data_IF_690325992441
#
_entry.id   IF_690325992441
#
_cell.length_a   1.000
_cell.length_b   1.000
_cell.length_c   1.000
_cell.angle_alpha   90.00
_cell.angle_beta   90.00
_cell.angle_gamma   90.00
#
_symmetry.space_group_name_H-M   'P 1'
#
loop_
_entity.id
_entity.type
_entity.pdbx_description
1 polymer ?
#
# COMPACT_ATOMS: atom_id res chain seq x y z
N UNK A 1 -41.44 -68.27 19.68
CA UNK A 1 -42.16 -67.65 18.01
C UNK A 1 -41.51 -66.87 17.29
N UNK A 2 -40.80 -67.79 16.40
CA UNK A 2 -41.31 -67.91 14.99
C UNK A 2 -41.83 -66.88 13.95
N UNK A 3 -40.53 -67.01 13.17
CA UNK A 3 -40.51 -67.52 11.63
C UNK A 3 -41.23 -66.48 10.87
N UNK A 4 -41.51 -65.41 9.47
CA UNK A 4 -40.06 -66.06 8.36
C UNK A 4 -40.80 -64.98 7.10
N UNK A 5 -39.70 -64.34 6.96
CA UNK A 5 -39.36 -64.56 5.40
C UNK A 5 -40.63 -64.80 3.76
N UNK A 6 -39.91 -63.86 2.88
CA UNK A 6 -40.38 -63.75 1.80
C UNK A 6 -41.46 -62.60 1.42
N UNK A 7 -41.48 -62.13 -0.15
CA UNK A 7 -40.81 -62.06 -1.18
C UNK A 7 -41.49 -61.08 -2.16
N UNK A 8 -41.35 -60.94 -3.49
CA UNK A 8 -42.08 -60.04 -4.50
C UNK A 8 -42.25 -58.74 -4.37
N UNK A 9 -42.01 -57.71 -5.53
CA UNK A 9 -41.25 -57.99 -6.69
C UNK A 9 -42.22 -57.07 -7.79
N UNK A 10 -40.96 -56.73 -8.58
CA UNK A 10 -41.76 -56.27 -10.09
C UNK A 10 -41.73 -54.29 -10.17
N UNK A 11 -40.88 -54.73 -11.63
CA UNK A 11 -40.96 -53.49 -12.63
C UNK A 11 -40.97 -51.93 -12.81
N UNK A 12 -39.60 -51.66 -13.11
CA UNK A 12 -39.39 -50.20 -13.79
C UNK A 12 -40.74 -49.70 -14.48
N UNK A 13 -40.79 -48.52 -14.33
CA UNK A 13 -40.44 -47.62 -15.83
C UNK A 13 -40.39 -46.14 -16.04
N UNK A 14 -39.66 -45.73 -16.72
CA UNK A 14 -38.78 -44.25 -16.99
C UNK A 14 -40.53 -44.06 -18.05
N UNK A 15 -40.67 -42.67 -17.84
CA UNK A 15 -41.23 -41.69 -18.50
C UNK A 15 -40.67 -40.54 -18.63
N UNK A 16 -39.81 -39.81 -19.62
CA UNK A 16 -39.54 -38.66 -19.93
C UNK A 16 -40.40 -37.88 -20.94
N UNK A 17 -40.85 -37.18 -20.30
CA UNK A 17 -41.37 -35.56 -21.84
C UNK A 17 -41.34 -33.86 -21.14
N UNK A 18 -40.57 -33.33 -20.97
CA UNK A 18 -40.44 -32.52 -22.43
C UNK A 18 -41.58 -31.68 -23.00
N UNK A 19 -41.47 -30.22 -22.65
CA UNK A 19 -42.27 -28.97 -22.69
C UNK A 19 -44.09 -28.99 -23.49
N UNK A 20 -44.49 -27.85 -23.22
CA UNK A 20 -45.54 -27.12 -23.85
C UNK A 20 -46.22 -26.03 -23.27
N UNK A 21 -45.69 -24.84 -23.96
CA UNK A 21 -46.02 -23.01 -23.45
C UNK A 21 -47.42 -23.14 -24.14
N UNK A 22 -48.29 -22.32 -23.22
CA UNK A 22 -48.59 -21.16 -24.06
C UNK A 22 -49.71 -20.16 -22.94
N UNK A 23 -49.37 -18.95 -22.71
CA UNK A 23 -49.62 -17.30 -22.43
C UNK A 23 -50.68 -17.50 -21.76
N UNK A 24 -50.65 -16.08 -20.53
CA UNK A 24 -51.57 -15.30 -20.24
C UNK A 24 -51.32 -14.31 -19.84
N UNK A 25 -51.32 -13.03 -20.62
CA UNK A 25 -50.55 -11.80 -20.04
C UNK A 25 -51.57 -10.81 -19.13
N UNK A 26 -51.12 -10.12 -18.27
CA UNK A 26 -51.37 -8.71 -17.38
C UNK A 26 -50.38 -8.28 -17.21
N UNK A 27 -49.26 -7.18 -17.59
CA UNK A 27 -49.47 -5.41 -17.79
C UNK A 27 -48.94 -4.30 -16.20
N UNK A 28 -48.42 -3.77 -16.51
CA UNK A 28 -47.96 -2.79 -15.52
C UNK A 28 -46.28 -2.21 -15.42
N UNK A 29 -46.06 -1.51 -15.77
CA UNK A 29 -45.27 -0.63 -15.62
C UNK A 29 -43.90 -0.20 -14.34
N UNK A 30 -42.64 -0.43 -14.24
CA UNK A 30 -41.94 0.40 -15.07
C UNK A 30 -41.64 2.06 -14.29
N UNK A 31 -40.60 1.81 -13.31
CA UNK A 31 -40.22 3.50 -12.87
C UNK A 31 -38.64 3.03 -13.03
N UNK A 32 -37.87 4.12 -13.92
CA UNK A 32 -36.51 3.64 -14.44
C UNK A 32 -35.70 4.52 -13.19
N UNK A 33 -34.48 4.04 -12.92
CA UNK A 33 -33.78 4.29 -12.26
C UNK A 33 -32.13 4.89 -12.77
N UNK A 34 -32.17 6.03 -13.58
CA UNK A 34 -31.06 6.22 -14.12
C UNK A 34 -29.57 6.27 -13.31
N UNK A 35 -28.64 5.04 -14.26
CA UNK A 35 -27.23 5.34 -13.56
C UNK A 35 -26.56 5.57 -14.61
N UNK A 36 -26.18 7.48 -13.88
CA UNK A 36 -25.24 7.86 -14.62
C UNK A 36 -24.13 7.07 -14.81
N UNK A 37 -23.62 6.23 -16.38
CA UNK A 37 -22.45 5.65 -16.45
C UNK A 37 -21.19 6.64 -16.65
N UNK A 38 -20.88 7.47 -16.27
CA UNK A 38 -19.10 8.24 -16.37
C UNK A 38 -18.52 7.26 -17.09
N UNK A 39 -18.22 7.61 -17.85
CA UNK A 39 -17.34 6.66 -19.08
C UNK A 39 -16.06 7.08 -18.85
N UNK A 40 -15.15 5.68 -17.65
CA UNK A 40 -14.11 5.44 -18.33
C UNK A 40 -13.09 5.40 -19.81
N UNK A 41 -12.55 6.29 -20.11
CA UNK A 41 -11.68 6.26 -21.51
C UNK A 41 -10.56 5.49 -21.11
N UNK A 42 -10.35 4.71 -22.27
CA UNK A 42 -9.05 3.95 -21.77
C UNK A 42 -7.89 4.36 -21.93
N UNK A 43 -6.99 4.01 -21.36
CA UNK A 43 -5.61 4.45 -21.45
C UNK A 43 -4.92 3.68 -22.68
N UNK A 44 -4.45 4.84 -23.50
CA UNK A 44 -3.69 3.97 -24.49
C UNK A 44 -2.75 3.03 -24.03
N UNK A 45 -2.93 1.80 -24.05
CA UNK A 45 -1.74 1.19 -24.10
C UNK A 45 -0.88 1.46 -25.46
N UNK A 46 0.06 2.21 -25.39
CA UNK A 46 1.49 1.94 -26.59
C UNK A 46 1.61 0.63 -26.84
N UNK A 47 1.31 -0.05 -27.74
CA UNK A 47 1.77 -1.21 -28.66
C UNK A 47 2.87 -1.20 -29.08
N UNK A 48 4.47 -0.87 -28.82
CA UNK A 48 5.39 -1.56 -29.57
C UNK A 48 5.07 -2.54 -30.32
N UNK A 49 5.91 -2.56 -31.86
CA UNK A 49 5.20 -3.56 -32.99
C UNK A 49 6.68 -4.94 -32.59
N UNK A 50 7.19 -5.92 -32.16
CA UNK A 50 7.69 -7.27 -32.32
C UNK A 50 8.43 -7.10 -33.57
N UNK A 51 9.20 -6.78 -34.03
CA UNK A 51 10.05 -6.94 -35.26
C UNK A 51 11.03 -8.62 -35.03
N UNK A 52 10.39 -9.66 -35.80
CA UNK A 52 11.14 -11.09 -35.58
C UNK A 52 11.98 -10.92 -36.41
N UNK A 53 13.19 -11.06 -36.22
CA UNK A 53 14.33 -11.24 -36.67
C UNK A 53 14.21 -12.91 -36.61
N UNK A 54 14.04 -13.66 -37.96
CA UNK A 54 13.93 -15.16 -38.25
C UNK A 54 15.41 -15.55 -38.40
N UNK A 55 16.31 -16.65 -37.39
CA UNK A 55 16.78 -17.56 -38.16
C UNK A 55 16.08 -18.66 -37.98
N UNK A 56 16.42 -19.59 -39.10
CA UNK A 56 16.03 -20.95 -39.21
C UNK A 56 16.81 -21.91 -38.70
N UNK A 57 16.60 -22.49 -37.84
CA UNK A 57 17.19 -24.06 -37.94
C UNK A 57 15.59 -24.80 -37.42
N UNK A 58 15.55 -25.69 -38.41
CA UNK A 58 14.54 -27.32 -38.62
C UNK A 58 15.70 -28.25 -37.59
N UNK A 59 14.58 -28.64 -36.86
CA UNK A 59 15.05 -30.22 -35.92
C UNK A 59 15.99 -31.21 -36.71
N UNK A 60 16.68 -31.49 -36.23
CA UNK A 60 17.87 -32.87 -36.47
C UNK A 60 17.22 -33.51 -35.71
N UNK A 61 16.96 -34.85 -35.68
CA UNK A 61 16.58 -35.87 -35.42
C UNK A 61 17.13 -36.96 -34.40
N UNK A 62 15.89 -37.31 -33.06
CA UNK A 62 16.34 -38.00 -32.75
C UNK A 62 17.21 -39.66 -32.62
N UNK A 63 17.85 -39.61 -31.83
CA UNK A 63 18.72 -40.82 -31.39
C UNK A 63 18.86 -41.36 -29.65
N UNK A 64 18.14 -42.56 -29.74
CA UNK A 64 18.56 -42.95 -28.32
C UNK A 64 19.80 -42.76 -27.52
N UNK A 65 19.78 -42.28 -26.91
CA UNK A 65 20.56 -42.18 -25.47
C UNK A 65 20.42 -42.88 -24.24
N UNK A 66 20.97 -44.29 -23.92
CA UNK A 66 20.63 -45.34 -23.00
C UNK A 66 20.86 -44.75 -21.70
N UNK A 67 20.16 -44.79 -20.68
CA UNK A 67 20.43 -43.89 -19.08
C UNK A 67 21.31 -44.87 -18.27
N UNK A 68 23.06 -44.84 -17.96
CA UNK A 68 23.75 -45.69 -17.37
C UNK A 68 24.87 -44.79 -16.42
N UNK A 69 25.15 -43.70 -16.98
CA UNK A 69 26.35 -42.81 -16.51
C UNK A 69 25.50 -41.43 -15.56
N UNK A 70 24.47 -41.02 -15.57
CA UNK A 70 24.56 -39.78 -14.93
C UNK A 70 23.84 -40.17 -13.31
N UNK A 71 24.22 -41.08 -12.87
CA UNK A 71 23.70 -41.52 -11.57
C UNK A 71 25.14 -40.94 -10.04
N UNK A 72 26.14 -41.51 -10.74
CA UNK A 72 27.58 -41.44 -9.57
C UNK A 72 27.91 -39.75 -10.33
N UNK A 73 27.97 -38.61 -11.18
CA UNK A 73 27.91 -37.68 -11.25
C UNK A 73 27.00 -36.37 -10.25
N UNK A 74 26.32 -37.44 -10.45
CA UNK A 74 24.77 -36.47 -9.54
C UNK A 74 25.30 -36.37 -7.98
N UNK A 75 25.51 -37.78 -7.54
CA UNK A 75 26.14 -38.22 -6.29
C UNK A 75 27.24 -37.54 -5.68
N UNK A 76 28.31 -37.56 -6.45
CA UNK A 76 29.57 -36.43 -6.52
C UNK A 76 29.05 -35.27 -6.47
N UNK A 77 28.61 -34.36 -7.37
CA UNK A 77 28.02 -33.55 -7.39
C UNK A 77 27.18 -33.07 -5.94
N UNK A 78 26.36 -33.41 -5.40
CA UNK A 78 25.48 -33.83 -4.41
C UNK A 78 26.53 -33.75 -3.23
N UNK A 79 27.45 -34.94 -3.14
CA UNK A 79 28.51 -34.53 -2.13
C UNK A 79 29.61 -33.46 -1.97
N UNK A 80 29.64 -33.22 -3.17
CA UNK A 80 30.96 -31.89 -2.75
C UNK A 80 29.76 -30.64 -2.78
N UNK A 81 28.80 -30.71 -3.74
CA UNK A 81 27.63 -29.15 -2.90
C UNK A 81 27.41 -29.11 -1.13
N UNK A 82 27.35 -30.10 -0.76
CA UNK A 82 27.05 -30.76 0.64
C UNK A 82 28.29 -30.35 1.73
N UNK A 83 29.65 -30.60 1.14
CA UNK A 83 30.19 -30.72 1.72
C UNK A 83 30.85 -29.32 2.33
N UNK A 84 31.91 -29.57 3.60
CA UNK A 84 31.78 -27.93 4.07
C UNK A 84 32.36 -26.92 2.90
N UNK A 85 33.64 -27.52 2.53
CA UNK A 85 34.27 -26.55 1.72
C UNK A 85 33.26 -26.04 0.16
N UNK A 86 32.57 -27.20 -0.06
CA UNK A 86 31.49 -26.56 -1.37
C UNK A 86 30.20 -25.46 -0.93
N UNK A 87 29.87 -25.86 0.30
CA UNK A 87 28.90 -24.47 1.31
C UNK A 87 29.41 -23.41 1.53
N UNK A 88 31.13 -23.97 1.73
CA UNK A 88 31.76 -22.39 1.75
C UNK A 88 32.06 -21.96 0.67
N UNK A 89 32.14 -22.79 -0.47
CA UNK A 89 32.32 -21.92 -1.77
C UNK A 89 31.22 -21.25 -2.55
N UNK A 90 29.86 -22.07 -2.38
CA UNK A 90 28.55 -21.51 -3.00
C UNK A 90 28.39 -20.28 -1.53
N UNK A 91 28.70 -19.83 -0.54
CA UNK A 91 28.41 -19.31 0.34
C UNK A 91 29.26 -17.52 -0.02
N UNK A 92 30.76 -18.15 -0.46
CA UNK A 92 31.87 -17.21 -1.31
C UNK A 92 31.03 -16.59 -2.70
N UNK A 93 30.69 -17.45 -3.22
CA UNK A 93 29.89 -16.76 -4.78
C UNK A 93 28.33 -16.37 -4.42
N UNK A 94 27.75 -17.01 -3.60
CA UNK A 94 26.63 -15.94 -3.28
C UNK A 94 26.95 -14.42 -2.47
N UNK A 95 27.40 -14.29 -1.87
CA UNK A 95 28.18 -13.23 -1.32
C UNK A 95 28.89 -12.37 -2.46
N UNK A 96 29.54 -12.97 -3.40
CA UNK A 96 30.13 -12.11 -4.94
C UNK A 96 29.26 -11.72 -6.10
N UNK A 97 27.90 -12.51 -5.63
CA UNK A 97 27.04 -11.87 -6.26
C UNK A 97 26.03 -11.01 -5.62
N UNK A 98 25.92 -10.95 -4.27
CA UNK A 98 25.40 -10.03 -3.95
C UNK A 98 25.70 -8.26 -3.98
N UNK A 99 27.34 -8.81 -3.71
CA UNK A 99 28.21 -7.53 -3.91
C UNK A 99 28.29 -6.91 -5.12
N UNK A 100 28.26 -8.14 -6.65
CA UNK A 100 28.41 -7.53 -7.82
C UNK A 100 27.01 -6.87 -8.00
N UNK A 101 25.50 -7.36 -7.73
CA UNK A 101 24.18 -6.50 -7.57
C UNK A 101 24.77 -4.93 -6.62
N UNK A 102 25.10 -5.20 -6.01
CA UNK A 102 25.50 -3.63 -4.88
C UNK A 102 26.30 -2.32 -6.04
N UNK A 103 26.91 -3.18 -6.86
CA UNK A 103 27.48 -1.64 -7.90
C UNK A 103 26.50 -1.11 -8.53
N UNK A 104 25.48 -1.82 -8.89
CA UNK A 104 24.03 -1.06 -9.38
C UNK A 104 23.56 0.05 -8.39
N UNK A 105 22.36 0.65 -9.04
CA UNK A 105 21.13 1.08 -8.62
C UNK A 105 20.38 -0.01 -7.29
N UNK A 106 20.40 0.16 -6.38
CA UNK A 106 19.63 -0.67 -5.19
C UNK A 106 18.10 -0.10 -4.68
N UNK A 107 16.86 -1.08 -4.76
CA UNK A 107 15.62 0.07 -4.75
C UNK A 107 15.62 0.00 -3.14
N UNK A 108 15.42 1.38 -2.61
CA UNK A 108 15.15 1.97 -1.04
C UNK A 108 14.32 0.90 -0.31
N UNK A 109 13.14 0.82 -1.34
CA UNK A 109 11.26 0.00 -0.47
C UNK A 109 11.35 -1.20 -1.47
N UNK A 110 11.38 -2.53 -0.92
CA UNK A 110 10.81 -3.37 -1.84
C UNK A 110 9.62 -3.94 -1.16
N UNK A 111 8.28 -4.32 -2.06
CA UNK A 111 7.50 -4.95 -1.58
C UNK A 111 7.50 -6.47 -1.68
N UNK A 112 7.16 -7.13 -0.87
CA UNK A 112 6.77 -8.95 -0.69
C UNK A 112 5.54 -9.47 -0.96
N UNK A 113 4.54 -9.99 -2.33
CA UNK A 113 3.18 -10.89 -1.89
C UNK A 113 3.80 -12.45 -1.90
N UNK A 114 3.75 -12.38 -0.73
CA UNK A 114 4.22 -14.13 -0.48
C UNK A 114 3.43 -15.57 -1.12
N UNK A 115 2.42 -15.06 -2.55
CA UNK A 115 1.60 -15.65 -2.63
C UNK A 115 2.18 -17.86 -3.16
N UNK A 116 1.51 -18.78 -2.69
CA UNK A 116 1.75 -19.98 -3.08
C UNK A 116 1.55 -21.01 -2.20
N UNK A 117 2.18 -20.54 -0.75
CA UNK A 117 2.41 -21.53 0.19
C UNK A 117 1.14 -22.70 0.44
N UNK A 118 0.62 -22.20 0.20
CA UNK A 118 -0.87 -23.27 0.51
C UNK A 118 -0.78 -24.90 -1.13
N UNK A 119 -0.29 -23.89 -2.21
CA UNK A 119 -0.13 -24.58 -3.51
C UNK A 119 1.04 -25.54 -3.44
N UNK A 120 2.41 -25.10 -2.74
CA UNK A 120 3.30 -26.01 -3.03
C UNK A 120 3.15 -27.14 -1.61
N UNK A 121 2.27 -26.53 -0.28
CA UNK A 121 2.37 -27.59 0.58
C UNK A 121 1.76 -29.19 -0.47
N UNK A 122 0.03 -28.32 -1.16
CA UNK A 122 -0.41 -29.80 -1.61
C UNK A 122 0.57 -30.36 -2.48
N UNK A 123 1.71 -29.34 -3.53
CA UNK A 123 2.55 -30.73 -4.81
C UNK A 123 3.25 -30.95 -4.02
N UNK A 124 3.89 -31.10 -2.46
CA UNK A 124 4.88 -31.53 -1.76
C UNK A 124 4.07 -32.59 -1.13
N UNK A 125 2.85 -32.93 -1.09
CA UNK A 125 1.95 -33.81 0.23
C UNK A 125 2.45 -33.67 1.36
N UNK A 126 2.29 -32.18 1.48
CA UNK A 126 2.76 -31.94 3.09
C UNK A 126 1.04 -31.17 3.78
N UNK A 127 1.14 -31.26 4.81
CA UNK A 127 -0.09 -29.90 5.32
C UNK A 127 0.05 -28.61 5.25
N UNK A 128 -0.74 -28.14 5.09
CA UNK A 128 -0.93 -26.29 4.61
C UNK A 128 -0.08 -25.63 5.62
N UNK A 129 -0.12 -25.75 7.08
CA UNK A 129 0.79 -25.45 8.04
C UNK A 129 1.97 -25.55 7.83
N UNK A 130 2.63 -26.22 7.54
CA UNK A 130 3.99 -26.49 6.97
C UNK A 130 4.30 -25.83 6.04
N UNK A 131 3.53 -25.89 4.99
CA UNK A 131 4.40 -24.85 3.61
C UNK A 131 4.01 -23.28 4.14
N UNK A 132 3.19 -22.76 5.09
CA UNK A 132 3.31 -21.50 5.35
C UNK A 132 4.58 -21.49 6.62
N UNK A 133 5.03 -22.60 7.09
CA UNK A 133 6.65 -22.64 7.74
C UNK A 133 7.29 -21.98 6.60
N UNK A 134 7.67 -23.13 6.07
CA UNK A 134 8.72 -22.81 4.79
C UNK A 134 8.61 -21.53 4.03
N UNK A 135 7.36 -20.85 4.08
CA UNK A 135 7.41 -19.98 3.89
C UNK A 135 7.81 -18.39 4.73
N UNK A 136 7.45 -18.65 5.99
CA UNK A 136 8.79 -18.04 6.51
C UNK A 136 10.18 -18.18 6.72
N UNK A 137 10.20 -18.84 6.39
CA UNK A 137 12.09 -19.23 6.18
C UNK A 137 12.34 -18.66 4.57
N UNK A 138 11.78 -18.76 4.01
CA UNK A 138 12.12 -18.21 2.81
C UNK A 138 11.80 -16.41 3.13
N UNK A 139 10.68 -16.01 3.58
CA UNK A 139 11.28 -14.73 4.20
C UNK A 139 12.48 -14.20 4.79
N UNK A 140 12.62 -14.71 6.05
CA UNK A 140 13.89 -14.54 6.34
C UNK A 140 15.61 -14.62 5.32
N UNK A 141 15.79 -15.55 4.54
CA UNK A 141 16.30 -16.22 3.59
C UNK A 141 16.29 -14.96 2.78
N UNK A 142 15.26 -14.09 2.26
CA UNK A 142 15.12 -13.16 1.52
C UNK A 142 15.10 -11.91 2.14
N UNK A 143 15.10 -11.86 3.32
CA UNK A 143 15.10 -10.51 4.20
C UNK A 143 16.56 -10.18 4.22
N UNK A 144 17.18 -11.60 4.75
CA UNK A 144 18.63 -11.15 4.54
C UNK A 144 19.67 -10.70 3.59
N UNK A 145 19.00 -11.47 1.69
CA UNK A 145 19.87 -10.79 1.04
C UNK A 145 19.58 -9.43 0.48
N UNK A 146 18.30 -9.07 1.13
CA UNK A 146 17.77 -7.50 0.38
C UNK A 146 18.44 -6.67 1.19
N UNK A 147 18.66 -7.03 2.68
CA UNK A 147 19.44 -6.00 3.65
C UNK A 147 20.98 -6.18 3.22
N UNK A 148 21.47 -7.33 3.18
CA UNK A 148 23.15 -7.13 2.88
C UNK A 148 23.05 -6.57 1.08
N UNK A 149 22.10 -6.95 0.50
CA UNK A 149 21.94 -5.79 -1.17
C UNK A 149 22.08 -4.20 -0.95
N UNK A 150 21.43 -3.84 0.58
CA UNK A 150 21.72 -2.53 0.95
C UNK A 150 20.20 -1.94 1.01
N UNK A 151 19.33 -2.77 0.64
CA UNK A 151 17.97 -2.30 0.82
C UNK A 151 17.19 -1.77 1.93
N UNK A 152 16.96 -0.60 2.07
CA UNK A 152 16.91 0.09 3.67
C UNK A 152 15.00 -0.60 3.87
N UNK A 153 13.79 -0.74 3.56
CA UNK A 153 12.90 -0.74 3.90
C UNK A 153 12.56 -2.40 3.01
N UNK A 154 11.61 -2.92 3.79
CA UNK A 154 11.16 -4.44 3.30
C UNK A 154 9.88 -4.64 3.43
N UNK A 155 8.57 -4.58 3.50
CA UNK A 155 7.61 -4.76 3.33
C UNK A 155 6.82 -5.78 2.95
N UNK A 156 5.73 -6.61 3.51
CA UNK A 156 5.64 -8.46 3.46
C UNK A 156 4.43 -8.19 3.85
N UNK A 157 3.47 -9.09 2.61
CA UNK A 157 2.16 -8.92 3.18
C UNK A 157 1.54 -10.51 3.54
N UNK A 158 1.96 -10.33 5.02
CA UNK A 158 1.57 -11.46 5.62
C UNK A 158 0.39 -12.41 6.04
N UNK A 159 -0.94 -11.46 5.53
CA UNK A 159 -1.93 -11.50 6.44
C UNK A 159 -3.05 -10.62 5.94
N UNK A 160 -4.15 -10.98 4.88
CA UNK A 160 -5.38 -9.92 4.84
C UNK A 160 -6.35 -10.23 5.42
N UNK A 161 -6.92 -8.66 5.27
CA UNK A 161 -8.24 -8.63 5.89
C UNK A 161 -9.25 -9.74 5.12
N UNK A 162 -9.09 -9.90 4.10
CA UNK A 162 -9.89 -11.28 3.12
C UNK A 162 -10.02 -12.74 3.66
N UNK A 163 -8.61 -12.51 4.17
CA UNK A 163 -8.33 -13.87 5.01
C UNK A 163 -8.63 -14.45 6.01
N UNK A 164 -9.52 -13.58 6.65
CA UNK A 164 -10.82 -14.26 8.06
C UNK A 164 -11.86 -14.67 7.14
N UNK A 165 -11.90 -15.01 5.70
CA UNK A 165 -12.92 -15.65 5.25
C UNK A 165 -12.73 -16.91 5.04
N UNK A 166 -11.71 -17.18 5.17
CA UNK A 166 -11.43 -19.00 5.22
C UNK A 166 -11.54 -19.62 6.56
N UNK A 167 -11.75 -20.78 6.59
CA UNK A 167 -11.58 -21.64 7.45
C UNK A 167 -11.65 -21.12 9.11
N UNK A 168 -12.10 -21.15 9.87
CA UNK A 168 -11.61 -20.82 11.57
C UNK A 168 -10.84 -21.41 11.46
N UNK A 169 -10.51 -22.87 11.54
CA UNK A 169 -9.05 -23.55 11.84
C UNK A 169 -7.83 -23.24 11.06
N UNK A 170 -7.82 -22.49 9.77
CA UNK A 170 -6.45 -22.23 9.17
C UNK A 170 -6.94 -20.79 10.02
N UNK A 171 -7.71 -19.96 9.78
CA UNK A 171 -7.19 -18.51 10.23
C UNK A 171 -6.26 -18.38 11.73
N UNK A 172 -6.86 -19.87 12.82
CA UNK A 172 -6.18 -19.90 14.11
C UNK A 172 -4.92 -20.36 13.68
N UNK A 173 -4.83 -21.64 13.15
CA UNK A 173 -3.20 -21.89 12.97
C UNK A 173 -2.20 -20.56 12.61
N UNK A 174 -2.76 -20.00 11.19
CA UNK A 174 -2.15 -18.27 10.95
C UNK A 174 -2.04 -18.04 12.01
N UNK A 175 -2.80 -17.51 12.76
CA UNK A 175 -2.70 -16.39 14.54
C UNK A 175 -1.42 -17.22 15.19
N UNK A 176 -1.89 -18.07 15.41
CA UNK A 176 -0.86 -18.92 16.42
C UNK A 176 0.51 -19.48 15.87
N UNK A 177 0.85 -19.43 14.05
CA UNK A 177 2.30 -19.50 13.35
C UNK A 177 2.55 -18.06 13.37
N UNK A 178 1.62 -17.22 13.31
CA UNK A 178 2.45 -15.66 13.71
C UNK A 178 2.84 -15.58 14.83
N UNK A 179 2.41 -15.85 16.12
CA UNK A 179 2.78 -15.53 17.42
C UNK A 179 4.06 -16.06 17.84
N UNK A 180 4.17 -17.78 17.27
CA UNK A 180 5.38 -18.40 17.20
C UNK A 180 6.45 -17.50 16.06
N UNK A 181 6.38 -17.03 15.00
CA UNK A 181 7.40 -17.03 14.17
C UNK A 181 7.71 -15.29 14.72
N UNK A 182 6.83 -14.43 14.88
CA UNK A 182 7.11 -13.21 15.66
C UNK A 182 8.23 -12.98 17.28
N UNK A 183 7.95 -13.84 17.56
CA UNK A 183 8.57 -14.39 18.93
C UNK A 183 9.92 -14.73 18.71
N UNK A 184 10.19 -15.87 17.56
CA UNK A 184 11.32 -16.33 17.11
C UNK A 184 12.16 -14.84 16.37
N UNK A 185 11.61 -13.95 15.78
CA UNK A 185 11.99 -13.06 15.12
C UNK A 185 12.75 -12.17 16.33
N UNK A 186 11.92 -11.70 17.07
CA UNK A 186 12.42 -11.48 18.36
C UNK A 186 13.32 -11.06 19.24
N UNK A 187 13.90 -12.42 19.29
CA UNK A 187 14.35 -13.17 20.57
C UNK A 187 16.04 -12.85 20.23
N UNK A 188 16.76 -12.98 20.90
CA UNK A 188 18.29 -12.12 21.15
C UNK A 188 19.06 -13.39 19.85
N UNK A 189 19.82 -12.10 19.20
CA UNK A 189 20.90 -12.58 18.28
C UNK A 189 20.34 -12.89 17.16
N UNK A 190 18.84 -12.83 16.87
CA UNK A 190 18.45 -13.05 15.03
C UNK A 190 18.65 -11.93 14.25
N UNK A 191 18.26 -11.87 13.19
CA UNK A 191 18.61 -10.95 11.65
C UNK A 191 18.41 -10.34 12.04
N UNK A 192 17.22 -9.49 12.92
CA UNK A 192 17.06 -8.19 12.92
C UNK A 192 18.27 -7.43 13.73
N UNK A 193 18.57 -8.04 14.44
CA UNK A 193 19.19 -6.99 16.00
C UNK A 193 20.47 -7.04 15.09
N UNK A 194 20.99 -8.44 14.23
CA UNK A 194 22.66 -8.33 13.29
C UNK A 194 22.28 -7.54 11.89
N UNK A 195 21.18 -6.24 11.50
CA UNK A 195 21.24 -5.85 10.53
C UNK A 195 20.59 -4.29 11.17
N UNK A 196 20.34 -4.13 12.10
CA UNK A 196 19.51 -3.51 12.75
C UNK A 196 18.03 -2.72 12.60
N UNK A 197 17.24 -3.63 11.84
CA UNK A 197 16.07 -3.90 11.42
C UNK A 197 15.03 -3.31 12.48
N UNK A 198 14.21 -1.86 12.40
CA UNK A 198 13.05 -1.74 13.16
C UNK A 198 12.18 -2.53 12.52
N UNK A 199 10.96 -3.16 13.05
CA UNK A 199 9.68 -3.86 12.88
C UNK A 199 8.39 -2.93 12.72
N UNK A 200 7.79 -2.94 12.45
CA UNK A 200 6.33 -2.13 12.32
C UNK A 200 5.09 -2.99 11.26
N UNK A 201 4.37 -3.33 12.13
CA UNK A 201 2.96 -4.09 11.90
C UNK A 201 1.78 -2.96 11.45
N UNK A 202 1.79 -3.33 10.29
CA UNK A 202 0.85 -2.26 9.70
C UNK A 202 -0.58 -3.18 9.12
N UNK A 203 -1.74 -2.39 9.65
CA UNK A 203 -2.98 -2.83 9.09
C UNK A 203 -3.91 -2.82 10.66
N UNK A 204 -4.93 -3.36 10.20
CA UNK A 204 -6.13 -3.63 11.47
C UNK A 204 -6.13 -4.26 12.68
N UNK A 205 -5.56 -3.43 13.64
CA UNK A 205 -4.91 -4.23 14.67
C UNK A 205 -6.40 -4.51 15.57
N UNK A 206 -7.28 -4.02 15.52
CA UNK A 206 -8.70 -4.44 16.33
C UNK A 206 -9.17 -5.78 16.03
N UNK A 207 -8.60 -6.27 14.78
CA UNK A 207 -9.22 -7.40 14.31
C UNK A 207 -8.15 -8.92 14.79
N UNK A 208 -6.90 -8.54 14.99
CA UNK A 208 -5.89 -9.14 15.90
C UNK A 208 -6.28 -9.61 17.23
N UNK A 209 -6.35 -11.23 17.26
CA UNK A 209 -5.81 -11.97 18.76
C UNK A 209 -5.24 -11.03 19.52
N UNK A 210 -6.49 -11.00 20.83
CA UNK A 210 -5.15 -10.48 21.81
C UNK A 210 -4.17 -10.96 22.25
N UNK A 211 -3.53 -12.49 22.25
CA UNK A 211 -1.87 -12.99 22.89
C UNK A 211 -1.07 -12.92 21.71
N UNK A 212 -1.45 -12.57 19.99
CA UNK A 212 -0.92 -11.64 18.94
C UNK A 212 -0.73 -10.50 19.24
N UNK A 213 -1.36 -10.09 19.66
CA UNK A 213 -1.14 -8.39 19.64
C UNK A 213 -0.08 -8.13 21.01
N UNK A 214 0.22 -8.79 22.02
CA UNK A 214 0.87 -8.89 22.54
C UNK A 214 2.45 -8.80 22.50
N UNK A 215 2.78 -9.68 21.26
CA UNK A 215 3.70 -10.23 20.99
C UNK A 215 4.16 -8.97 20.17
N UNK A 216 3.17 -8.23 19.17
CA UNK A 216 3.30 -7.42 18.03
C UNK A 216 4.22 -6.53 19.13
N UNK A 217 3.24 -5.92 20.02
CA UNK A 217 3.69 -4.77 20.91
C UNK A 217 5.32 -5.00 21.58
N UNK A 218 5.44 -6.24 21.91
CA UNK A 218 6.52 -6.22 22.68
C UNK A 218 7.69 -6.24 21.19
N UNK A 219 7.49 -6.81 19.99
CA UNK A 219 8.40 -6.71 18.92
C UNK A 219 9.05 -5.48 19.01
N UNK A 220 7.53 -4.47 18.34
CA UNK A 220 7.69 -3.45 17.87
C UNK A 220 8.51 -2.41 19.10
N UNK A 221 8.02 -2.63 20.43
CA UNK A 221 8.67 -2.18 21.17
C UNK A 221 10.44 -2.55 22.01
N UNK A 222 10.81 -3.47 21.42
CA UNK A 222 12.39 -3.66 21.16
C UNK A 222 13.02 -3.42 20.09
N UNK A 223 12.19 -3.42 18.98
CA UNK A 223 13.02 -2.53 17.84
C UNK A 223 13.31 -1.54 17.41
N UNK A 224 12.67 -1.00 18.05
CA UNK A 224 12.14 0.91 18.07
C UNK A 224 13.41 1.51 18.13
N UNK A 225 14.98 1.08 19.22
CA UNK A 225 16.24 1.57 18.66
C UNK A 225 16.48 1.40 17.59
N UNK A 226 16.51 0.43 16.57
CA UNK A 226 17.02 -0.20 15.48
C UNK A 226 16.73 1.32 14.15
N UNK A 227 17.52 1.72 13.74
CA UNK A 227 17.33 2.80 12.76
C UNK A 227 18.02 2.34 10.98
N UNK A 228 18.77 1.07 10.88
CA UNK A 228 18.95 0.85 9.59
C UNK A 228 18.38 0.64 8.63
N UNK A 229 17.49 -0.07 9.23
CA UNK A 229 16.69 -0.36 8.12
C UNK A 229 14.92 -0.98 8.82
N UNK A 230 14.35 -1.22 8.23
CA UNK A 230 12.69 -1.54 8.32
C UNK A 230 12.36 -2.42 8.17
N UNK A 231 10.97 -3.52 8.88
CA UNK A 231 10.89 -4.44 7.77
C UNK A 231 9.04 -4.23 8.81
N UNK A 232 8.63 -3.78 7.75
CA UNK A 232 7.03 -3.91 7.31
C UNK A 232 6.22 -5.32 7.23
N UNK A 233 5.43 -5.21 8.41
CA UNK A 233 4.76 -6.52 8.52
C UNK A 233 2.93 -5.82 8.12
N UNK A 234 2.40 -6.69 7.00
CA UNK A 234 1.16 -6.00 6.59
C UNK A 234 0.05 -6.85 7.33
N UNK A 235 -0.32 -7.16 8.52
CA UNK A 235 -0.97 -7.55 9.25
C UNK A 235 -2.30 -7.16 10.27
N UNK A 236 -3.44 -7.22 10.30
CA UNK A 236 -4.28 -7.78 9.08
C UNK A 236 -4.46 -6.20 8.07
N UNK A 237 -3.75 -6.46 7.01
CA UNK A 237 -4.19 -5.71 5.89
C UNK A 237 -4.98 -5.43 4.94
N UNK A 238 -5.58 -4.61 4.21
CA UNK A 238 -5.69 -4.28 2.92
C UNK A 238 -5.44 -2.80 2.27
N UNK A 239 -5.36 -2.11 1.44
CA UNK A 239 -5.15 -1.04 0.81
C UNK A 239 -6.02 -0.29 0.80
N UNK A 240 -7.24 -0.99 0.34
CA UNK A 240 -8.34 -0.07 0.71
C UNK A 240 -8.95 0.99 2.02
N UNK A 241 -8.75 -0.34 2.89
CA UNK A 241 -8.86 0.07 4.50
C UNK A 241 -8.04 1.03 5.07
N UNK A 242 -6.57 0.89 4.72
CA UNK A 242 -5.90 2.06 4.73
C UNK A 242 -6.21 3.41 4.33
N UNK A 243 -6.13 3.19 2.97
CA UNK A 243 -6.80 4.90 2.28
C UNK A 243 -7.62 5.32 3.35
N UNK A 244 -8.81 4.09 3.74
CA UNK A 244 -10.13 4.60 4.14
C UNK A 244 -10.42 5.54 5.54
N UNK A 245 -8.77 4.51 6.42
CA UNK A 245 -7.75 4.86 7.57
C UNK A 245 -7.49 6.40 7.62
N UNK A 246 -6.63 6.51 6.40
CA UNK A 246 -6.51 7.79 6.15
C UNK A 246 -7.08 8.99 6.19
N UNK A 247 -8.15 8.60 5.26
CA UNK A 247 -9.09 10.18 5.15
C UNK A 247 -9.90 10.24 6.33
N UNK A 248 -10.18 9.26 7.00
CA UNK A 248 -10.72 9.28 9.09
C UNK A 248 -10.16 10.24 9.47
N UNK A 249 -8.72 9.74 9.38
CA UNK A 249 -7.58 10.59 10.50
C UNK A 249 -7.95 12.16 9.29
N UNK A 250 -7.43 11.86 8.38
CA UNK A 250 -7.50 13.51 7.92
C UNK A 250 -8.57 14.21 8.35
N UNK A 251 -10.03 13.93 8.20
CA UNK A 251 -11.16 14.30 9.06
C UNK A 251 -11.05 14.52 10.01
N UNK A 252 -10.61 13.62 10.86
CA UNK A 252 -10.80 13.94 12.14
C UNK A 252 -9.52 14.86 12.41
N UNK A 253 -8.06 15.15 11.94
CA UNK A 253 -7.59 16.20 12.06
C UNK A 253 -8.46 17.69 11.70
N UNK A 254 -8.81 17.58 10.69
CA UNK A 254 -9.55 19.05 10.45
C UNK A 254 -10.63 19.50 11.30
N UNK A 255 -10.95 18.27 11.72
CA UNK A 255 -11.94 18.46 12.84
C UNK A 255 -11.45 18.66 14.23
N UNK A 256 -10.62 18.30 14.64
CA UNK A 256 -10.13 18.36 15.70
C UNK A 256 -9.81 20.41 15.89
N UNK A 257 -10.12 20.64 17.14
CA UNK A 257 -10.28 22.05 17.41
C UNK A 257 -8.48 22.19 17.02
N UNK A 258 -8.00 23.40 16.54
CA UNK A 258 -6.61 23.78 16.31
C UNK A 258 -5.57 23.71 17.74
N UNK A 259 -4.41 23.18 17.82
CA UNK A 259 -4.31 23.25 19.35
C UNK A 259 -3.53 24.71 19.54
N UNK A 260 -3.56 24.90 20.60
CA UNK A 260 -3.67 25.96 21.06
C UNK A 260 -2.59 26.74 20.83
N UNK A 261 -2.60 27.63 19.51
CA UNK A 261 -1.43 28.37 19.34
C UNK A 261 -1.19 28.81 20.73
N UNK A 262 0.19 28.31 21.14
CA UNK A 262 1.68 29.14 21.92
C UNK A 262 1.24 30.48 21.93
N UNK A 263 0.90 30.95 22.06
CA UNK A 263 0.86 32.90 22.23
C UNK A 263 2.36 32.43 23.49
N UNK A 264 3.36 32.99 22.42
CA UNK A 264 4.36 33.00 23.53
C UNK A 264 3.73 34.64 24.80
N UNK A 265 3.12 34.12 25.68
CA UNK A 265 2.75 35.34 26.51
C UNK A 265 4.14 36.18 26.89
N UNK A 266 4.54 36.93 25.85
CA UNK A 266 5.74 37.67 25.97
C UNK A 266 5.96 37.95 27.22
N UNK A 267 6.76 38.16 28.22
CA UNK A 267 7.10 38.15 29.21
C UNK A 267 7.04 39.67 29.70
N UNK A 268 7.41 40.25 27.98
CA UNK A 268 7.64 41.71 27.95
C UNK A 268 6.33 42.18 27.94
N UNK A 269 4.84 41.31 27.21
CA UNK A 269 4.06 42.02 27.53
C UNK A 269 2.99 42.42 28.97
N UNK A 270 3.32 40.99 29.87
CA UNK A 270 3.31 41.05 30.94
C UNK A 270 3.89 42.17 32.28
N UNK A 271 5.16 42.00 31.47
CA UNK A 271 5.95 43.38 32.89
C UNK A 271 5.57 44.79 32.13
N UNK A 272 5.60 44.84 31.14
CA UNK A 272 5.00 46.43 30.43
C UNK A 272 3.23 46.47 30.94
N UNK A 273 2.25 45.80 31.19
CA UNK A 273 1.40 45.84 31.68
C UNK A 273 1.24 45.71 33.00
N UNK A 274 2.21 45.53 33.55
CA UNK A 274 2.22 45.64 35.15
C UNK A 274 3.47 46.55 35.70
N UNK A 275 4.16 47.36 34.66
CA UNK A 275 4.94 48.42 34.95
C UNK A 275 4.15 49.66 34.68
N UNK A 276 3.06 49.59 33.83
CA UNK A 276 2.15 50.76 33.71
C UNK A 276 0.94 50.67 34.10
N UNK A 277 0.81 49.57 35.07
CA UNK A 277 -0.19 49.61 36.02
C UNK A 277 0.71 50.38 37.44
N UNK A 278 1.52 50.28 37.69
CA UNK A 278 2.55 51.04 38.80
C UNK A 278 2.55 52.25 38.39
N UNK A 279 2.55 52.50 37.09
CA UNK A 279 2.46 54.24 37.02
C UNK A 279 1.35 54.97 36.85
N UNK A 280 0.38 54.62 37.27
CA UNK A 280 -0.90 55.66 37.51
C UNK A 280 -0.35 56.91 38.30
N UNK A 281 0.50 57.89 38.00
CA UNK A 281 1.46 59.08 38.30
C UNK A 281 2.35 59.21 37.73
N UNK A 282 2.01 59.92 36.33
CA UNK A 282 2.85 60.95 35.23
C UNK A 282 3.61 60.07 34.08
N UNK A 283 2.72 60.89 32.99
CA UNK A 283 3.16 60.72 31.81
C UNK A 283 3.66 59.69 31.10
N UNK A 284 3.46 59.60 29.29
CA UNK A 284 3.28 57.86 29.26
C UNK A 284 4.76 58.13 28.13
N UNK A 285 5.78 56.89 28.11
CA UNK A 285 7.18 56.87 27.22
C UNK A 285 6.33 57.02 26.35
N UNK A 286 7.32 57.20 24.64
CA UNK A 286 7.34 56.81 23.75
C UNK A 286 7.22 55.31 23.41
N UNK A 287 6.15 54.95 22.47
CA UNK A 287 5.89 53.18 21.84
C UNK A 287 7.66 53.21 21.14
N UNK A 288 7.93 52.51 21.47
CA UNK A 288 8.93 51.63 20.11
C UNK A 288 8.32 51.04 19.03
N UNK A 289 8.15 51.13 18.01
CA UNK A 289 7.81 50.39 16.74
C UNK A 289 8.60 49.34 16.72
N UNK A 290 8.14 47.98 17.00
CA UNK A 290 8.34 46.56 16.73
C UNK A 290 8.91 46.30 15.09
N UNK A 291 9.85 46.15 14.78
CA UNK A 291 10.11 45.75 12.96
C UNK A 291 10.07 43.91 13.13
N UNK A 292 8.90 43.75 12.95
CA UNK A 292 8.94 42.59 12.05
C UNK A 292 8.41 42.09 11.13
N UNK A 293 9.22 41.40 9.80
CA UNK A 293 8.83 41.42 8.57
C UNK A 293 7.53 41.17 8.09
N UNK A 294 6.43 41.97 7.58
CA UNK A 294 5.28 41.46 6.88
C UNK A 294 5.75 41.89 5.26
N UNK A 295 5.55 40.55 5.10
CA UNK A 295 5.43 40.64 3.45
C UNK A 295 4.43 40.81 2.63
N UNK A 296 4.11 42.38 2.29
CA UNK A 296 2.92 42.77 1.49
C UNK A 296 3.82 43.14 0.56
N UNK A 297 3.65 42.96 -0.81
CA UNK A 297 3.96 43.77 -1.96
C UNK A 297 2.76 44.47 -2.61
N UNK A 298 3.17 45.51 -2.19
CA UNK A 298 1.96 46.68 -2.69
C UNK A 298 2.22 46.72 -4.33
N UNK A 299 0.67 47.36 -4.92
CA UNK A 299 0.54 48.05 -6.04
C UNK A 299 -0.63 48.84 -6.28
N UNK A 300 -0.41 50.03 -5.74
CA UNK A 300 -1.69 50.83 -5.70
C UNK A 300 -2.00 51.64 -7.21
N UNK A 301 -2.85 52.05 -7.15
CA UNK A 301 -3.52 53.09 -8.20
C UNK A 301 -5.02 53.48 -8.85
N UNK A 302 -5.92 54.12 -8.74
CA UNK A 302 -6.07 55.40 -8.85
C UNK A 302 -7.46 55.89 -8.62
N UNK A 303 -7.54 57.37 -7.95
CA UNK A 303 -8.97 57.32 -7.89
C UNK A 303 -10.12 57.45 -9.02
N UNK A 304 -11.19 58.32 -8.93
CA UNK A 304 -12.48 58.20 -8.64
C UNK A 304 -13.79 58.55 -9.75
N UNK A 305 -14.99 58.54 -8.78
CA UNK A 305 -15.94 59.50 -9.49
C UNK A 305 -17.16 58.20 -10.40
N UNK A 306 -18.48 57.85 -10.22
CA UNK A 306 -19.65 58.59 -10.79
C UNK A 306 -20.96 57.93 -10.34
N UNK A 307 -22.31 58.28 -10.01
CA UNK A 307 -23.39 58.36 -9.49
C UNK A 307 -23.82 57.59 -10.88
N UNK A 308 -24.74 56.31 -10.63
CA UNK A 308 -26.12 56.46 -11.92
C UNK A 308 -26.65 54.97 -11.87
N UNK A 309 -27.90 55.41 -11.38
CA UNK A 309 -29.26 54.28 -11.74
C UNK A 309 -28.66 52.58 -12.37
N UNK A 310 -29.47 52.12 -11.65
CA UNK A 310 -30.74 50.95 -12.53
C UNK A 310 -30.50 50.87 -13.80
N UNK A 311 -30.47 49.23 -14.22
CA UNK A 311 -31.86 48.20 -14.61
C UNK A 311 -31.64 46.67 -14.57
N UNK A 312 -31.91 45.54 -13.91
CA UNK A 312 -32.71 44.45 -14.63
C UNK A 312 -31.80 43.80 -16.04
N UNK A 313 -31.58 42.56 -15.86
CA UNK A 313 -33.12 41.45 -15.71
C UNK A 313 -32.18 40.11 -16.14
N UNK A 314 -33.06 39.04 -15.12
CA UNK A 314 -32.89 37.87 -15.45
C UNK A 314 -32.38 36.58 -14.62
N UNK A 315 -33.06 35.97 -13.61
CA UNK A 315 -33.99 35.19 -14.17
C UNK A 315 -32.88 33.63 -13.67
N UNK A 316 -33.17 32.66 -13.31
CA UNK A 316 -34.49 31.84 -12.54
C UNK A 316 -34.67 31.53 -11.27
N UNK A 317 -35.64 31.60 -10.47
CA UNK A 317 -35.77 31.12 -8.99
C UNK A 317 -37.04 30.60 -8.88
N UNK A 318 -36.89 29.25 -8.84
CA UNK A 318 -38.46 28.21 -8.84
C UNK A 318 -38.75 28.33 -7.49
N UNK A 319 -40.33 29.10 -7.10
CA UNK A 319 -40.48 28.92 -5.39
C UNK A 319 -41.29 27.81 -5.19
N UNK A 320 -41.05 28.03 -3.68
CA UNK A 320 -41.94 26.55 -3.43
C UNK A 320 -42.83 27.81 -1.63
N UNK A 321 -44.38 28.22 -2.14
CA UNK A 321 -44.51 28.80 -0.99
C UNK A 321 -45.10 27.97 0.04
N UNK A 322 -44.80 28.52 1.16
CA UNK A 322 -45.14 27.90 2.03
C UNK A 322 -46.42 28.58 2.91
N UNK A 323 -47.45 28.21 3.95
CA UNK A 323 -48.36 28.82 4.17
C UNK A 323 -48.05 29.97 5.55
N UNK A 324 -49.13 30.87 5.61
CA UNK A 324 -49.00 31.95 6.24
C UNK A 324 -48.71 32.24 7.90
N UNK A 325 -48.86 30.83 8.54
CA UNK A 325 -49.64 31.06 9.88
C UNK A 325 -48.39 30.09 10.74
N UNK A 326 -47.25 30.74 10.19
CA UNK A 326 -46.03 30.20 11.48
C UNK A 326 -45.52 31.19 12.10
N UNK A 327 -45.33 31.17 13.72
CA UNK A 327 -45.05 32.10 14.36
C UNK A 327 -43.44 32.78 13.60
N UNK A 328 -43.22 33.92 13.78
CA UNK A 328 -41.86 34.62 13.54
C UNK A 328 -41.69 34.21 14.02
N UNK A 329 -40.13 33.59 13.87
CA UNK A 329 -39.37 33.07 14.60
C UNK A 329 -38.54 35.14 14.83
N UNK A 330 -38.68 35.32 16.28
CA UNK A 330 -37.97 36.44 16.73
C UNK A 330 -36.49 36.60 16.49
N UNK A 331 -36.22 37.71 15.32
CA UNK A 331 -35.12 37.48 15.40
C UNK A 331 -34.14 38.23 16.17
N UNK A 332 -33.27 37.27 17.06
CA UNK A 332 -32.57 37.57 18.12
C UNK A 332 -31.00 37.95 17.63
N UNK A 333 -31.30 39.71 17.03
CA UNK A 333 -30.13 40.95 17.16
C UNK A 333 -29.74 40.50 18.58
N UNK A 334 -29.02 39.35 19.07
CA UNK A 334 -27.68 39.26 20.08
C UNK A 334 -26.68 39.20 19.55
N UNK A 335 -25.65 40.42 19.45
CA UNK A 335 -24.55 40.05 19.90
C UNK A 335 -23.64 39.32 20.42
N UNK A 336 -24.17 37.70 20.13
CA UNK A 336 -22.76 36.68 20.80
C UNK A 336 -21.90 36.26 19.45
N UNK A 337 -21.28 36.56 19.97
CA UNK A 337 -19.86 35.77 18.82
C UNK A 337 -19.60 34.67 19.42
N UNK A 338 -20.95 33.31 19.12
CA UNK A 338 -20.58 31.91 19.27
C UNK A 338 -19.11 32.25 18.23
N UNK A 339 -18.20 31.75 19.07
CA UNK A 339 -17.03 31.30 17.63
C UNK A 339 -17.20 29.56 17.37
N UNK A 340 -17.83 30.27 16.13
CA UNK A 340 -17.73 29.24 15.27
C UNK A 340 -16.45 28.73 15.17
N UNK A 341 -15.87 27.71 15.45
CA UNK A 341 -14.71 27.13 15.33
C UNK A 341 -14.01 27.23 13.84
N UNK A 342 -13.32 27.96 13.94
CA UNK A 342 -12.73 28.48 11.91
C UNK A 342 -11.77 27.24 11.88
N UNK A 343 -12.79 26.27 11.32
CA UNK A 343 -12.24 24.32 10.92
C UNK A 343 -11.25 25.12 9.54
N UNK A 344 -10.14 24.13 9.40
CA UNK A 344 -9.28 24.16 7.93
C UNK A 344 -10.23 24.17 6.66
N UNK A 345 -10.24 24.87 5.54
CA UNK A 345 -10.60 24.74 4.46
C UNK A 345 -10.55 22.97 3.80
N UNK A 346 -11.63 22.23 3.68
CA UNK A 346 -12.00 21.44 2.88
C UNK A 346 -10.70 21.36 1.61
N UNK A 347 -11.29 22.54 1.12
CA UNK A 347 -10.08 22.18 -0.68
C UNK A 347 -8.29 22.41 -0.10
N UNK A 348 -7.96 22.61 0.90
CA UNK A 348 -6.13 22.42 1.07
C UNK A 348 -5.85 21.02 1.49
N UNK A 349 -6.74 19.97 1.49
CA UNK A 349 -6.38 18.54 1.32
C UNK A 349 -5.70 18.31 0.10
N UNK A 350 -4.68 17.87 -0.13
CA UNK A 350 -4.04 17.63 -0.85
C UNK A 350 -3.34 15.93 -0.85
N UNK A 351 -2.94 15.59 -1.97
CA UNK A 351 -2.58 14.12 -1.64
C UNK A 351 -1.56 13.70 -0.85
N UNK A 352 -0.65 14.90 -0.46
CA UNK A 352 0.61 14.79 0.38
C UNK A 352 0.23 14.47 2.43
N UNK A 353 -1.28 15.47 2.20
CA UNK A 353 -2.22 15.19 3.25
C UNK A 353 -2.64 14.22 3.59
N UNK A 354 -3.13 13.59 2.50
CA UNK A 354 -3.39 11.71 2.75
C UNK A 354 -2.16 11.11 2.73
N UNK A 355 -0.93 10.95 2.37
CA UNK A 355 0.04 10.35 2.24
C UNK A 355 0.79 10.16 3.71
N UNK A 356 0.57 11.07 4.74
CA UNK A 356 1.17 11.65 5.89
C UNK A 356 0.31 10.96 6.73
N UNK A 357 -0.52 10.33 6.36
CA UNK A 357 -1.66 9.58 7.44
C UNK A 357 -1.69 8.24 7.04
N UNK A 358 -1.10 7.61 6.18
CA UNK A 358 -0.93 6.23 5.68
C UNK A 358 -0.08 5.47 6.21
N UNK A 359 -0.16 4.36 6.11
CA UNK A 359 0.92 3.42 7.70
C UNK A 359 2.59 3.59 6.87
N UNK A 360 2.35 3.75 5.63
CA UNK A 360 3.65 3.98 5.25
C UNK A 360 4.30 5.37 5.24
N UNK A 361 3.75 6.13 5.99
CA UNK A 361 4.31 7.50 5.85
C UNK A 361 5.52 8.47 6.38
N UNK A 362 5.75 7.33 6.94
CA UNK A 362 8.08 7.35 6.83
C UNK A 362 8.74 6.64 6.28
N UNK A 363 8.00 5.80 5.27
CA UNK A 363 9.22 4.79 4.57
C UNK A 363 9.55 5.81 2.83
N UNK A 364 10.27 5.97 2.63
CA UNK A 364 10.80 5.77 0.91
C UNK A 364 10.06 5.76 0.24
N UNK A 365 9.33 5.95 -1.12
CA UNK A 365 8.50 5.42 -1.83
C UNK A 365 8.56 3.78 -2.78
N UNK A 366 7.61 3.00 -2.88
CA UNK A 366 7.74 1.53 -3.03
C UNK A 366 8.48 2.19 -4.52
N UNK A 367 9.42 1.20 -5.06
CA UNK A 367 10.29 1.17 -5.83
C UNK A 367 10.09 -0.23 -6.76
N UNK A 368 9.92 -0.96 -5.96
CA UNK A 368 10.00 -2.73 -6.34
C UNK A 368 8.48 -3.59 -5.88
N UNK A 369 7.84 -3.61 -6.44
CA UNK A 369 7.00 -4.92 -5.97
C UNK A 369 7.36 -6.39 -6.52
N UNK A 370 7.23 -7.64 -5.85
CA UNK A 370 7.34 -8.85 -5.91
C UNK A 370 6.30 -9.47 -5.82
N UNK A 371 5.47 -10.29 -6.84
CA UNK A 371 4.69 -11.16 -5.69
C UNK A 371 4.87 -12.51 -6.68
N UNK A 372 4.88 -13.69 -5.83
CA UNK A 372 5.23 -15.04 -6.67
C UNK A 372 3.51 -15.85 -6.69
N UNK A 373 4.00 -17.28 -7.11
CA UNK A 373 2.91 -18.18 -7.43
C UNK A 373 1.93 -18.04 -9.48
N UNK A 374 2.73 -16.74 -10.29
CA UNK A 374 2.22 -16.83 -11.09
C UNK A 374 0.82 -15.91 -11.36
N UNK A 375 0.06 -15.82 -10.46
CA UNK A 375 -0.92 -14.94 -10.75
C UNK A 375 -0.59 -13.35 -10.85
N UNK A 376 -0.81 -12.87 -11.44
CA UNK A 376 -0.89 -11.61 -12.34
C UNK A 376 -2.06 -10.65 -11.31
N UNK A 377 -2.24 -10.32 -10.23
CA UNK A 377 -2.84 -8.93 -9.49
C UNK A 377 -2.24 -8.42 -8.27
N UNK A 378 -2.41 -7.51 -7.80
CA UNK A 378 -2.49 -7.17 -6.55
C UNK A 378 -2.90 -7.29 -5.16
N UNK A 379 -4.18 -7.84 -5.31
CA UNK A 379 -4.58 -8.66 -4.61
C UNK A 379 -5.19 -7.36 -2.90
N UNK A 380 -5.64 -6.33 -3.59
CA UNK A 380 -5.50 -5.37 -2.12
C UNK A 380 -4.45 -4.77 -1.72
N UNK A 381 -2.84 -4.91 -2.15
CA UNK A 381 -1.53 -4.96 -1.54
C UNK A 381 -0.82 -3.97 -1.82
N UNK A 382 -1.10 -2.23 -1.00
CA UNK A 382 0.07 -1.73 -1.45
C UNK A 382 -0.44 -0.42 -2.54
N UNK A 383 -1.77 -0.39 -3.03
CA UNK A 383 -2.29 0.00 -4.35
C UNK A 383 -2.21 1.86 -4.38
N UNK A 384 -1.73 2.17 -3.42
CA UNK A 384 -1.62 4.04 -3.01
C UNK A 384 -0.55 3.74 -3.72
N UNK A 385 0.42 2.80 -2.41
CA UNK A 385 2.16 3.14 -3.21
C UNK A 385 2.31 2.45 -4.50
N UNK A 386 1.92 1.93 -5.06
CA UNK A 386 2.55 1.29 -6.43
C UNK A 386 2.00 2.02 -7.49
N UNK A 387 1.44 3.15 -7.63
CA UNK A 387 0.56 3.74 -8.47
C UNK A 387 1.56 4.71 -9.48
N UNK A 388 3.00 4.79 -9.24
CA UNK A 388 3.24 5.97 -10.14
C UNK A 388 4.76 5.11 -10.69
N UNK A 389 5.92 4.89 -9.55
CA UNK A 389 6.88 4.58 -10.09
C UNK A 389 7.44 3.37 -9.37
N UNK A 390 6.47 2.06 -9.20
CA UNK A 390 6.95 1.23 -8.96
C UNK A 390 6.99 -0.12 -9.91
N UNK A 391 7.85 -0.55 -10.26
CA UNK A 391 8.08 -2.09 -11.12
C UNK A 391 7.72 -2.95 -9.77
N UNK A 392 6.54 -4.08 -11.16
CA UNK A 392 5.77 -5.20 -10.74
C UNK A 392 5.99 -6.03 -11.45
N UNK A 393 6.55 -6.96 -10.27
CA UNK A 393 7.35 -8.38 -10.84
C UNK A 393 6.07 -9.73 -10.17
N UNK A 394 5.93 -10.63 -11.37
CA UNK A 394 4.68 -11.62 -11.35
C UNK A 394 6.12 -12.52 -11.70
N UNK A 395 5.94 -13.47 -10.74
CA UNK A 395 7.44 -14.73 -10.78
C UNK A 395 6.47 -16.03 -10.89
N UNK A 396 6.79 -16.95 -11.59
CA UNK A 396 5.63 -17.90 -11.37
C UNK A 396 6.27 -19.30 -10.24
N UNK A 397 7.52 -18.92 -10.07
CA UNK A 397 7.59 -19.98 -8.33
C UNK A 397 7.06 -19.83 -7.48
N UNK A 398 6.86 -20.94 -6.55
CA UNK A 398 5.85 -20.53 -5.31
C UNK A 398 6.66 -19.93 -3.97
N UNK A 399 6.56 -18.98 -3.27
CA UNK A 399 6.79 -18.14 -2.30
C UNK A 399 8.11 -19.15 -1.28
N UNK A 400 7.83 -20.31 -1.11
CA UNK A 400 8.91 -21.43 -0.43
C UNK A 400 10.47 -21.43 -1.24
N UNK A 401 10.46 -21.78 -2.71
CA UNK A 401 11.17 -21.79 -3.34
C UNK A 401 11.61 -20.35 -3.80
N UNK A 402 11.61 -19.19 -3.78
CA UNK A 402 11.76 -17.91 -3.97
C UNK A 402 12.86 -17.94 -2.96
N UNK A 403 14.69 -17.45 -3.51
CA UNK A 403 15.75 -17.55 -3.75
C UNK A 403 16.36 -16.60 -3.87
N UNK A 404 17.55 -16.34 -3.78
CA UNK A 404 18.95 -15.62 -4.03
C UNK A 404 18.95 -15.43 -5.81
N UNK A 405 18.66 -16.44 -6.17
CA UNK A 405 18.68 -16.73 -8.11
C UNK A 405 17.47 -15.87 -8.29
N UNK A 406 16.27 -16.45 -7.63
CA UNK A 406 15.01 -15.45 -8.68
C UNK A 406 15.36 -13.92 -8.31
N UNK A 407 15.97 -13.46 -7.07
CA UNK A 407 16.13 -12.32 -6.33
C UNK A 407 16.90 -11.52 -7.52
N UNK A 408 18.23 -12.27 -7.98
CA UNK A 408 19.00 -11.53 -8.82
C UNK A 408 18.36 -11.23 -10.00
N UNK A 409 17.81 -12.07 -10.99
CA UNK A 409 16.70 -11.33 -12.01
C UNK A 409 15.86 -10.56 -11.82
N UNK A 410 15.07 -10.40 -10.59
CA UNK A 410 14.23 -9.73 -10.34
C UNK A 410 15.35 -7.73 -9.97
N UNK A 411 16.59 -8.18 -9.61
CA UNK A 411 17.40 -6.75 -9.41
C UNK A 411 18.23 -6.61 -10.66
N UNK A 412 18.32 -7.32 -11.43
CA UNK A 412 19.20 -6.86 -12.87
C UNK A 412 18.35 -6.17 -13.63
N UNK A 413 16.71 -6.67 -13.82
CA UNK A 413 15.97 -6.56 -14.70
C UNK A 413 15.46 -4.83 -14.44
N UNK A 414 15.18 -4.76 -12.63
CA UNK A 414 15.07 -3.41 -12.11
C UNK A 414 16.10 -2.63 -12.59
N UNK A 415 17.58 -3.14 -12.43
CA UNK A 415 18.51 -1.88 -12.36
C UNK A 415 18.58 -1.28 -13.95
N UNK A 416 17.96 -2.39 -14.70
CA UNK A 416 18.51 -2.03 -16.44
C UNK A 416 17.05 -1.34 -17.11
N UNK A 417 16.03 -1.52 -15.99
CA UNK A 417 14.57 -0.55 -16.50
C UNK A 417 15.14 0.80 -15.84
N UNK A 418 15.97 0.85 -14.25
CA UNK A 418 16.26 1.79 -13.78
C UNK A 418 17.07 2.81 -14.78
N UNK A 419 18.19 2.24 -15.54
CA UNK A 419 19.12 2.75 -16.66
C UNK A 419 18.10 3.26 -17.56
N UNK A 420 17.15 2.42 -18.17
CA UNK A 420 16.43 3.03 -19.13
C UNK A 420 15.68 4.26 -19.43
N UNK A 421 15.01 4.39 -18.02
CA UNK A 421 14.33 5.45 -17.12
C UNK A 421 15.14 6.83 -17.28
N UNK A 422 16.42 6.26 -16.70
CA UNK A 422 17.51 7.68 -16.78
C UNK A 422 17.74 7.90 -17.71
N UNK A 423 18.09 7.34 -18.82
CA UNK A 423 18.55 7.86 -20.07
C UNK A 423 16.89 8.34 -20.79
N UNK A 424 15.96 8.03 -20.69
CA UNK A 424 14.86 8.64 -21.53
C UNK A 424 14.58 10.25 -20.79
N UNK A 425 14.78 10.38 -19.65
CA UNK A 425 14.40 11.32 -18.80
C UNK A 425 15.50 12.57 -19.50
N UNK A 426 16.68 11.82 -19.30
CA UNK A 426 17.99 12.49 -19.64
C UNK A 426 17.76 13.27 -21.47
N UNK A 427 16.96 12.59 -22.31
CA UNK A 427 17.32 12.83 -24.10
C UNK A 427 15.68 14.17 -23.50
N UNK A 428 14.65 14.06 -22.66
CA UNK A 428 13.96 14.82 -22.87
C UNK A 428 14.24 16.27 -22.09
N UNK A 429 15.19 15.94 -20.90
CA UNK A 429 15.55 17.06 -20.19
C UNK A 429 16.25 18.12 -21.68
N UNK A 430 16.69 17.17 -22.69
CA UNK A 430 18.09 17.82 -23.52
C UNK A 430 17.24 18.00 -25.11
N UNK A 431 15.85 17.59 -25.17
CA UNK A 431 15.15 18.50 -25.99
C UNK A 431 14.18 19.65 -25.33
N UNK A 432 13.67 19.79 -24.23
CA UNK A 432 12.98 20.76 -23.30
C UNK A 432 14.17 22.28 -23.43
N UNK A 433 15.31 21.78 -23.32
CA UNK A 433 16.76 22.58 -22.84
C UNK A 433 17.34 23.25 -24.66
N UNK A 434 17.11 22.11 -25.50
CA UNK A 434 17.08 22.85 -26.83
C UNK A 434 15.57 23.74 -27.22
N UNK A 435 14.60 23.30 -27.44
CA UNK A 435 13.58 24.26 -27.59
C UNK A 435 13.76 25.41 -26.54
N UNK A 436 13.69 25.73 -25.17
CA UNK A 436 13.80 26.95 -24.59
C UNK A 436 14.71 27.73 -24.87
N UNK A 437 15.88 27.10 -25.54
CA UNK A 437 17.18 27.93 -26.12
C UNK A 437 17.02 28.39 -27.72
N UNK A 438 16.01 28.05 -28.34
CA UNK A 438 15.59 28.42 -30.05
C UNK A 438 14.11 29.50 -29.71
N UNK A 439 13.55 29.63 -28.24
CA UNK A 439 12.34 30.68 -27.93
C UNK A 439 12.76 31.45 -27.76
N UNK A 440 14.11 31.81 -27.12
CA UNK A 440 14.81 32.61 -26.71
C UNK A 440 15.85 33.69 -27.99
#
# INVERSE_FOLDING_TARGET
>A
MSATDLSHGGRRRAVTATLGSRNGAVVGESSETRTANVAFRPVALLSYPERSLGLPFSPIDALPWSPIMSSSVSLLRRLILESPPGEWALNQLRSLLIGALRQGPIPQHVAFEMDGNRRYARSHRMETVEGHHRGFEALARIMEICYRCGVKVVTVYAFSVENYNRPKHEVEGLMQLAKVKLEQLTTYGDILDRYGACVRVLGQREMIREDVLQVVDKAVARTKHNNKAVLNICFPYTSRAEITTAIKLTVQEFLAPPPPKNTPFSPSRIRQKILSSQLDGRDPLPTIQDDSPDDSTAREGDEPDKEVEVDMDGGDSSSATLPPDSPKSRLWSGEGSYNAPNLPNPESITVETLEKHMYTSQDPPLELFVRTSGVERLSDFMLWQCHQDTHLFFLQCYWPDFDLQHFIWVMLEWQWRQKQKERDDNAERARNGKARRLVE
#
